data_IF_945947005508
#
_entry.id   IF_945947005508
#
_cell.length_a   1.000
_cell.length_b   1.000
_cell.length_c   1.000
_cell.angle_alpha   90.00
_cell.angle_beta   90.00
_cell.angle_gamma   90.00
#
_symmetry.space_group_name_H-M   'P 1'
#
loop_
_entity.id
_entity.type
_entity.pdbx_description
1 polymer ?
#
# COMPACT_ATOMS: atom_id res chain seq x y z
N UNK A 1 -11.75 -14.83 10.54
CA UNK A 1 -11.54 -14.55 11.99
C UNK A 1 -12.10 -13.47 11.49
N UNK A 2 -12.54 -12.85 12.86
CA UNK A 2 -13.25 -11.70 12.97
C UNK A 2 -12.05 -10.50 14.48
N UNK A 3 -11.59 -9.23 13.91
CA UNK A 3 -10.67 -8.80 14.20
C UNK A 3 -11.11 -7.32 14.38
N UNK A 4 -11.15 -6.81 15.72
CA UNK A 4 -12.09 -5.58 15.99
C UNK A 4 -11.50 -5.08 17.49
N UNK A 5 -11.52 -3.64 17.47
CA UNK A 5 -11.45 -2.92 18.26
C UNK A 5 -9.74 -2.55 19.21
N UNK A 6 -8.78 -2.90 18.14
CA UNK A 6 -7.76 -2.67 17.91
C UNK A 6 -7.26 -1.26 18.50
N UNK A 7 -6.69 -0.65 19.04
CA UNK A 7 -6.38 1.17 19.20
C UNK A 7 -5.36 1.39 18.25
N UNK A 8 -4.54 0.79 17.64
CA UNK A 8 -3.71 0.90 16.43
C UNK A 8 -4.05 0.00 15.21
N UNK A 9 -3.74 -1.13 14.78
CA UNK A 9 -3.76 -2.27 13.71
C UNK A 9 -4.40 -2.86 13.73
N UNK A 10 -5.12 -3.86 12.99
CA UNK A 10 -5.94 -4.66 13.29
C UNK A 10 -5.06 -5.92 13.13
N UNK A 11 -4.16 -5.94 11.88
CA UNK A 11 -3.01 -7.30 11.49
C UNK A 11 -1.96 -6.36 11.41
N UNK A 12 -0.68 -6.66 11.08
CA UNK A 12 0.47 -6.57 11.12
C UNK A 12 1.28 -7.31 9.52
N UNK A 13 1.94 -7.52 8.92
CA UNK A 13 2.33 -8.50 8.19
C UNK A 13 3.85 -8.29 8.33
N UNK A 14 4.04 -7.51 9.48
CA UNK A 14 5.81 -7.50 10.15
C UNK A 14 5.86 -5.92 9.38
N UNK A 15 7.34 -5.13 10.48
CA UNK A 15 7.50 -4.28 10.06
C UNK A 15 8.91 -3.96 10.58
N UNK A 16 9.57 -5.01 9.11
CA UNK A 16 10.86 -5.74 9.69
C UNK A 16 11.69 -4.50 8.98
N UNK A 17 12.84 -4.16 10.23
CA UNK A 17 14.09 -3.38 10.03
C UNK A 17 13.41 -1.88 10.62
N UNK A 18 12.29 -1.86 11.24
CA UNK A 18 11.71 -0.31 11.77
C UNK A 18 12.49 -0.26 13.01
N UNK A 19 13.10 -1.19 13.78
CA UNK A 19 14.22 -0.57 14.82
C UNK A 19 15.43 0.03 14.27
N UNK A 20 15.83 0.55 13.38
CA UNK A 20 16.79 1.00 12.47
C UNK A 20 16.33 2.20 11.29
N UNK A 21 14.90 2.53 11.71
CA UNK A 21 14.56 3.86 11.15
C UNK A 21 13.87 4.55 12.07
N UNK A 22 14.66 5.20 12.71
CA UNK A 22 14.53 6.50 13.59
C UNK A 22 13.99 8.24 13.74
N UNK A 23 14.32 8.33 11.98
CA UNK A 23 13.73 8.94 11.42
C UNK A 23 12.41 9.03 11.01
N UNK A 24 11.19 9.09 10.97
CA UNK A 24 9.98 8.91 10.09
C UNK A 24 10.49 10.37 9.21
N UNK A 25 9.84 9.62 8.11
CA UNK A 25 9.23 10.76 6.79
C UNK A 25 10.79 10.95 6.15
N UNK A 26 11.64 10.34 6.70
CA UNK A 26 13.38 10.95 6.16
C UNK A 26 13.59 9.32 5.26
N UNK A 27 14.07 10.69 3.71
CA UNK A 27 14.54 9.73 2.55
C UNK A 27 15.29 9.28 3.16
N UNK A 28 16.79 9.30 3.44
CA UNK A 28 17.78 8.92 3.93
C UNK A 28 17.24 7.96 5.47
N UNK A 29 17.10 8.34 6.33
CA UNK A 29 16.40 7.06 7.18
C UNK A 29 15.30 5.73 6.50
N UNK A 30 14.90 5.91 5.83
CA UNK A 30 14.25 4.56 5.03
C UNK A 30 15.14 4.04 3.86
N UNK A 31 16.05 4.68 2.87
CA UNK A 31 16.90 4.09 2.24
C UNK A 31 17.63 3.00 3.01
N UNK A 32 18.25 3.61 4.65
CA UNK A 32 19.34 2.93 4.87
C UNK A 32 18.49 2.20 6.15
N UNK A 33 17.56 2.54 6.48
CA UNK A 33 16.89 1.02 6.56
C UNK A 33 16.75 0.02 5.93
N UNK A 34 16.31 -0.17 4.59
CA UNK A 34 16.20 -1.05 3.76
C UNK A 34 17.59 -1.78 3.28
N UNK A 35 18.63 -0.72 3.27
CA UNK A 35 19.95 -1.53 3.39
C UNK A 35 20.33 -2.42 4.41
N UNK A 36 19.73 -1.93 5.52
CA UNK A 36 20.38 -2.53 6.87
C UNK A 36 19.37 -4.17 6.78
N UNK A 37 17.98 -3.69 6.01
CA UNK A 37 17.60 -4.93 6.06
C UNK A 37 17.71 -5.94 5.01
N UNK A 38 18.70 -5.78 3.81
CA UNK A 38 18.95 -6.71 3.10
C UNK A 38 20.49 -6.97 3.51
N UNK A 39 20.86 -6.58 4.12
CA UNK A 39 22.14 -7.43 5.23
C UNK A 39 22.03 -8.50 6.35
N UNK A 40 20.64 -8.38 6.57
CA UNK A 40 19.54 -9.37 7.62
C UNK A 40 18.70 -10.09 7.07
N UNK A 41 18.90 -10.64 5.68
CA UNK A 41 18.60 -11.63 4.78
C UNK A 41 16.97 -11.08 4.49
N UNK A 42 16.45 -9.63 4.14
CA UNK A 42 15.47 -9.29 3.35
C UNK A 42 15.68 -9.42 2.02
N UNK A 43 14.96 -10.98 1.65
CA UNK A 43 14.78 -11.67 0.55
C UNK A 43 13.74 -12.57 0.99
N UNK A 44 13.35 -13.68 -0.31
CA UNK A 44 11.70 -14.14 -0.18
C UNK A 44 12.18 -15.38 -0.04
N UNK A 45 12.93 -15.67 0.49
CA UNK A 45 13.17 -17.55 1.40
C UNK A 45 13.09 -17.35 2.60
N UNK A 46 13.71 -15.95 3.54
CA UNK A 46 13.27 -15.85 4.90
C UNK A 46 12.10 -14.66 5.60
N UNK A 47 11.53 -13.64 4.52
CA UNK A 47 10.91 -12.68 4.85
C UNK A 47 9.70 -12.97 3.78
N UNK A 48 8.72 -12.37 4.76
CA UNK A 48 7.07 -11.87 3.48
C UNK A 48 6.50 -13.13 3.17
N UNK A 49 5.74 -13.25 2.27
CA UNK A 49 5.08 -14.45 1.82
C UNK A 49 3.87 -14.62 2.96
N UNK A 50 3.27 -13.74 4.02
CA UNK A 50 2.17 -14.05 4.39
C UNK A 50 0.67 -14.02 3.20
N UNK A 51 -0.20 -15.15 3.89
CA UNK A 51 -1.33 -15.08 3.65
C UNK A 51 -2.67 -14.65 4.52
N UNK A 52 -3.15 -13.38 4.59
CA UNK A 52 -4.02 -12.53 5.22
C UNK A 52 -5.17 -12.81 4.24
N UNK A 53 -6.64 -14.27 4.43
CA UNK A 53 -7.73 -14.31 3.66
C UNK A 53 -9.04 -14.43 4.99
N UNK A 54 -10.11 -14.11 4.30
CA UNK A 54 -11.29 -14.66 4.72
C UNK A 54 -11.33 -13.82 5.89
N UNK A 55 -10.81 -12.27 6.58
CA UNK A 55 -11.00 -12.02 7.56
C UNK A 55 -11.68 -10.95 7.82
N UNK A 56 -12.71 -10.59 9.23
CA UNK A 56 -13.15 -9.40 9.14
C UNK A 56 -12.56 -8.50 10.04
N UNK A 57 -11.90 -7.22 9.82
CA UNK A 57 -11.56 -6.23 10.63
C UNK A 57 -11.79 -5.34 10.33
N UNK A 58 -12.26 -4.84 11.70
CA UNK A 58 -13.08 -3.70 12.18
C UNK A 58 -12.68 -2.70 13.66
N UNK A 59 -13.09 -1.92 12.99
CA UNK A 59 -12.88 -0.31 14.50
C UNK A 59 -11.80 -0.36 15.17
N UNK A 60 -10.62 -0.58 14.37
CA UNK A 60 -9.51 -0.30 14.23
C UNK A 60 -8.86 1.79 14.30
N UNK A 61 -8.35 2.20 15.24
CA UNK A 61 -7.99 3.09 15.33
C UNK A 61 -6.83 3.64 14.05
N UNK A 62 -5.86 3.16 13.57
CA UNK A 62 -5.35 3.55 12.79
C UNK A 62 -5.71 2.58 11.32
N UNK A 63 -4.76 1.47 11.50
CA UNK A 63 -5.27 0.83 9.94
C UNK A 63 -5.95 -0.76 10.56
N UNK A 64 -6.56 -1.07 9.02
CA UNK A 64 -7.41 -2.08 9.51
C UNK A 64 -5.92 -3.25 9.25
N UNK A 65 -5.05 -3.40 7.82
CA UNK A 65 -4.14 -4.14 7.92
C UNK A 65 -2.86 -3.53 7.75
N UNK A 66 -1.88 -3.76 7.63
CA UNK A 66 -0.64 -3.34 7.59
C UNK A 66 0.72 -3.23 7.62
N UNK A 67 1.70 -3.52 7.09
CA UNK A 67 3.09 -3.98 6.52
C UNK A 67 3.66 -2.68 6.40
N UNK A 68 4.74 -2.87 6.60
CA UNK A 68 6.53 -2.32 6.08
C UNK A 68 7.72 -3.63 6.16
N UNK A 69 8.52 -3.62 5.15
CA UNK A 69 9.33 -4.04 4.61
C UNK A 69 8.91 -5.96 5.11
N UNK A 70 8.49 -6.09 5.74
CA UNK A 70 8.28 -7.67 6.14
C UNK A 70 7.28 -8.24 4.90
N UNK A 71 5.89 -7.38 4.62
CA UNK A 71 5.04 -7.64 3.54
C UNK A 71 4.99 -8.33 2.53
N UNK A 72 6.70 -8.36 2.09
CA UNK A 72 7.03 -8.44 0.84
C UNK A 72 6.55 -10.06 0.29
N UNK A 73 5.88 -9.92 -0.87
CA UNK A 73 5.68 -11.02 -1.71
C UNK A 73 4.28 -12.00 -1.23
N UNK A 74 3.62 -11.02 -0.02
CA UNK A 74 2.31 -11.64 0.66
C UNK A 74 0.80 -11.12 -0.13
N UNK A 75 0.11 -12.23 0.14
CA UNK A 75 -1.72 -12.13 -0.28
C UNK A 75 -2.33 -11.87 0.43
N UNK A 76 -2.99 -10.63 0.34
CA UNK A 76 -4.59 -10.21 1.11
C UNK A 76 -5.52 -10.21 0.34
N UNK A 77 -6.36 -11.72 0.81
CA UNK A 77 -7.40 -11.99 0.12
C UNK A 77 -8.63 -12.11 0.59
N UNK A 78 -9.87 -11.97 0.01
CA UNK A 78 -10.73 -11.90 0.36
C UNK A 78 -11.63 -11.24 2.09
N UNK A 79 -10.45 -9.94 2.40
CA UNK A 79 -10.76 -9.77 3.68
C UNK A 79 -12.53 -8.55 3.61
N UNK A 80 -13.02 -8.64 4.92
CA UNK A 80 -13.84 -7.56 4.71
C UNK A 80 -13.28 -6.37 5.99
N UNK A 81 -12.58 -5.39 5.23
CA UNK A 81 -12.21 -4.49 6.34
C UNK A 81 -13.18 -2.89 6.38
N UNK A 82 -13.16 -2.66 7.51
CA UNK A 82 -14.35 -1.57 7.94
C UNK A 82 -14.45 -0.69 8.96
N UNK A 83 -14.67 0.41 9.06
CA UNK A 83 -14.88 1.35 10.19
C UNK A 83 -13.52 1.46 10.90
N UNK A 84 -12.40 1.90 9.80
CA UNK A 84 -10.99 2.04 10.47
C UNK A 84 -10.80 3.63 10.35
N UNK A 85 -10.42 3.88 11.74
CA UNK A 85 -9.73 5.43 11.52
C UNK A 85 -11.62 6.59 11.94
N UNK A 86 -12.58 5.59 12.29
CA UNK A 86 -13.79 6.42 12.80
C UNK A 86 -13.92 7.14 14.17
N UNK A 87 -12.62 6.83 15.36
CA UNK A 87 -12.84 7.62 16.76
C UNK A 87 -12.16 8.40 16.39
N UNK A 88 -11.02 9.03 15.35
CA UNK A 88 -10.16 9.76 15.01
C UNK A 88 -9.14 9.93 15.96
N UNK A 89 -8.68 9.01 16.65
CA UNK A 89 -7.62 8.51 18.40
C UNK A 89 -6.48 8.92 17.27
N UNK A 90 -6.16 8.87 15.64
CA UNK A 90 -4.84 9.31 15.00
C UNK A 90 -5.21 10.13 14.13
N UNK A 91 -4.34 11.04 13.91
CA UNK A 91 -4.35 11.98 12.33
C UNK A 91 -3.02 11.88 11.99
N UNK A 92 -2.61 12.68 10.57
CA UNK A 92 -1.77 12.15 9.58
C UNK A 92 -1.64 11.58 8.74
N UNK A 93 -0.78 10.40 8.98
CA UNK A 93 -0.12 9.65 8.28
C UNK A 93 -0.67 7.82 9.06
N UNK A 94 -0.90 7.37 8.02
CA UNK A 94 -0.81 5.48 8.09
C UNK A 94 -2.35 5.34 8.30
N UNK A 95 -3.08 6.40 7.88
CA UNK A 95 -4.61 5.34 8.19
C UNK A 95 -5.13 5.27 7.10
N UNK A 96 -5.20 3.89 6.83
CA UNK A 96 -5.91 2.84 5.41
C UNK A 96 -6.28 1.89 6.33
N UNK A 97 -7.60 1.30 5.42
CA UNK A 97 -8.14 0.00 5.39
C UNK A 97 -6.87 -0.77 5.24
N UNK A 98 -5.73 -0.93 4.29
CA UNK A 98 -4.83 -1.26 4.57
C UNK A 98 -3.78 -0.66 3.43
N UNK A 99 -2.49 -0.94 4.44
CA UNK A 99 -1.08 0.12 3.90
C UNK A 99 -0.19 -0.66 3.80
N UNK A 100 0.37 -0.47 2.96
CA UNK A 100 1.82 -1.30 2.88
C UNK A 100 2.73 -0.37 2.48
N UNK A 101 3.65 -0.68 3.18
CA UNK A 101 5.31 -0.20 2.36
C UNK A 101 6.20 -1.29 1.72
N UNK A 102 6.82 -0.82 0.50
CA UNK A 102 7.33 -1.57 -0.06
C UNK A 102 6.59 -3.14 -0.45
N UNK A 103 5.68 -2.78 -0.92
CA UNK A 103 4.97 -3.58 -1.59
C UNK A 103 4.90 -4.13 -2.78
N UNK A 104 6.22 -5.28 -2.60
CA UNK A 104 7.05 -5.88 -3.84
C UNK A 104 5.99 -7.49 -3.72
N UNK A 105 5.84 -7.48 -4.88
CA UNK A 105 5.01 -8.66 -5.46
C UNK A 105 4.01 -9.15 -4.35
N UNK A 106 3.44 -7.65 -3.80
CA UNK A 106 1.87 -7.96 -3.05
C UNK A 106 0.86 -7.86 -4.04
N UNK A 107 -0.47 -9.00 -3.51
CA UNK A 107 -1.25 -9.09 -4.50
C UNK A 107 -2.35 -8.62 -3.49
N UNK A 108 -2.99 -7.81 -3.35
CA UNK A 108 -4.02 -7.25 -3.21
C UNK A 108 -5.54 -7.80 -3.53
N UNK A 109 -6.50 -8.62 -3.08
CA UNK A 109 -7.75 -9.54 -4.45
C UNK A 109 -8.64 -9.43 -3.52
N UNK A 110 -9.99 -9.13 -4.03
CA UNK A 110 -10.96 -9.65 -3.54
C UNK A 110 -11.81 -8.97 -2.34
N UNK A 111 -10.60 -7.82 -1.65
CA UNK A 111 -11.23 -7.65 -0.56
C UNK A 111 -12.81 -6.51 -0.61
N UNK A 112 -13.90 -6.41 0.31
CA UNK A 112 -14.34 -5.12 0.15
C UNK A 112 -13.81 -4.15 1.44
N UNK A 113 -13.78 -3.29 1.25
CA UNK A 113 -13.11 -2.08 2.10
C UNK A 113 -14.23 -0.77 1.51
N UNK A 114 -14.12 -0.29 3.44
CA UNK A 114 -15.53 0.50 3.47
C UNK A 114 -15.64 1.25 4.73
N UNK A 115 -15.91 2.62 4.56
CA UNK A 115 -15.90 3.41 5.75
C UNK A 115 -14.13 3.51 6.44
N UNK A 116 -13.63 3.49 5.93
CA UNK A 116 -12.16 3.72 6.03
C UNK A 116 -11.48 5.40 5.89
N UNK A 117 -10.54 5.90 6.18
CA UNK A 117 -10.28 7.12 5.79
C UNK A 117 -9.39 7.03 3.98
N UNK A 118 -8.44 6.28 4.20
CA UNK A 118 -8.01 5.56 2.67
C UNK A 118 -7.73 4.38 2.30
N UNK A 119 -8.57 3.71 1.63
CA UNK A 119 -8.91 2.45 1.08
C UNK A 119 -7.75 1.67 1.32
N UNK A 120 -7.06 1.38 0.37
CA UNK A 120 -5.31 0.61 0.02
C UNK A 120 -4.53 2.12 -0.53
N UNK A 121 -3.64 1.84 0.48
CA UNK A 121 -2.39 2.77 0.20
C UNK A 121 -1.07 1.87 0.17
N UNK A 122 -0.14 1.93 -0.89
CA UNK A 122 0.54 1.69 -1.34
C UNK A 122 1.76 2.82 -1.55
N UNK A 123 2.96 2.45 -0.33
CA UNK A 123 3.60 3.45 -0.31
C UNK A 123 5.29 2.90 -0.39
N UNK A 124 6.00 4.11 -0.65
CA UNK A 124 7.45 3.56 -0.64
C UNK A 124 8.08 2.29 -1.31
N UNK A 125 8.28 2.19 -2.14
CA UNK A 125 8.94 1.06 -3.15
C UNK A 125 8.09 -0.03 -3.41
N UNK A 126 6.92 0.23 -4.00
CA UNK A 126 5.66 -0.59 -4.48
C UNK A 126 6.56 -0.92 -5.94
N UNK A 127 6.68 -2.55 -5.63
CA UNK A 127 7.04 -2.55 -7.20
C UNK A 127 6.60 -4.25 -7.68
N UNK A 128 5.90 -4.51 -8.53
CA UNK A 128 5.55 -5.99 -9.15
C UNK A 128 4.02 -5.73 -8.06
N UNK A 129 3.27 -4.86 -7.48
CA UNK A 129 2.35 -5.19 -7.21
C UNK A 129 0.99 -5.23 -7.90
N UNK A 130 0.26 -5.79 -7.38
CA UNK A 130 -1.26 -5.82 -8.07
C UNK A 130 -2.38 -5.72 -7.14
N UNK A 131 -3.59 -4.94 -7.87
CA UNK A 131 -4.83 -4.87 -6.61
C UNK A 131 -5.96 -5.31 -8.13
N UNK A 132 -6.83 -5.99 -7.47
CA UNK A 132 -7.58 -6.50 -8.16
C UNK A 132 -8.97 -7.58 -7.61
N UNK A 133 -9.79 -6.99 -8.02
CA UNK A 133 -11.37 -7.55 -7.95
C UNK A 133 -11.71 -6.72 -6.23
N UNK A 134 -11.43 -6.19 -5.99
CA UNK A 134 -11.69 -5.57 -5.02
C UNK A 134 -13.16 -4.70 -4.77
N UNK A 135 -13.65 -4.74 -4.08
CA UNK A 135 -14.83 -3.53 -3.97
C UNK A 135 -14.47 -2.98 -2.83
N UNK A 136 -14.68 -0.97 -3.24
CA UNK A 136 -14.35 -0.32 -2.51
C UNK A 136 -15.52 0.77 -2.45
N UNK A 137 -16.07 1.13 -1.06
CA UNK A 137 -16.70 2.51 -1.00
C UNK A 137 -17.30 2.81 0.33
N UNK A 138 -17.76 4.22 0.17
CA UNK A 138 -17.70 5.03 1.72
C UNK A 138 -16.67 5.47 2.32
N UNK A 139 -15.11 5.32 1.18
CA UNK A 139 -14.17 6.02 1.91
C UNK A 139 -14.13 6.85 2.12
N UNK A 140 -13.41 7.58 3.07
CA UNK A 140 -13.28 9.46 3.28
C UNK A 140 -12.51 10.32 2.78
N UNK A 141 -11.20 10.14 2.07
CA UNK A 141 -10.71 10.31 1.27
C UNK A 141 -10.35 10.01 -0.12
N UNK A 142 -9.40 8.73 -0.11
CA UNK A 142 -9.94 7.91 -1.15
C UNK A 142 -9.59 6.48 -1.34
N UNK A 143 -9.89 6.13 -2.28
CA UNK A 143 -10.04 4.18 -2.74
C UNK A 143 -8.55 3.70 -2.75
N UNK A 144 -7.88 4.29 -3.93
CA UNK A 144 -6.21 4.17 -3.23
C UNK A 144 -5.46 5.08 -3.46
N UNK A 145 -4.69 5.26 -2.36
CA UNK A 145 -3.06 5.89 -2.43
C UNK A 145 -1.88 5.37 -3.17
N UNK A 146 -1.57 5.70 -4.13
CA UNK A 146 -0.14 5.46 -4.28
C UNK A 146 1.21 6.47 -3.99
N UNK A 147 1.93 6.21 -3.23
CA UNK A 147 3.11 7.17 -2.68
C UNK A 147 4.62 6.79 -2.78
N UNK A 148 5.54 7.37 -3.51
CA UNK A 148 7.36 6.69 -3.84
C UNK A 148 6.90 5.53 -4.35
N UNK A 149 6.30 5.30 -5.17
CA UNK A 149 6.41 3.67 -5.94
C UNK A 149 7.10 3.93 -7.14
N UNK A 150 8.32 2.94 -7.76
CA UNK A 150 8.92 2.79 -8.95
C UNK A 150 7.60 2.24 -10.36
N UNK A 151 6.96 1.26 -9.71
CA UNK A 151 6.30 0.50 -10.24
C UNK A 151 7.05 -0.87 -11.28
N UNK A 152 6.52 -1.69 -11.68
CA UNK A 152 4.90 -1.84 -11.87
C UNK A 152 3.79 -1.89 -11.03
N UNK A 153 2.35 -1.31 -11.17
CA UNK A 153 1.53 -1.68 -10.34
C UNK A 153 0.68 -2.38 -11.58
N UNK A 154 -0.06 -3.01 -11.35
CA UNK A 154 -1.83 -3.38 -11.54
C UNK A 154 -2.46 -3.23 -10.96
N UNK A 155 -3.52 -2.32 -11.23
CA UNK A 155 -5.05 -1.69 -10.72
C UNK A 155 -5.91 -2.40 -11.51
N UNK A 156 -6.32 -3.26 -11.17
CA UNK A 156 -7.46 -4.10 -12.61
C UNK A 156 -8.96 -4.45 -11.81
N UNK A 157 -9.83 -4.22 -12.84
CA UNK A 157 -11.07 -5.27 -12.28
C UNK A 157 -11.69 -5.09 -11.10
N UNK A 158 -11.38 -3.61 -10.20
CA UNK A 158 -12.03 -3.20 -9.07
C UNK A 158 -13.59 -2.56 -9.50
N UNK A 159 -13.77 -2.39 -8.59
CA UNK A 159 -15.18 -1.89 -8.61
C UNK A 159 -14.47 -0.58 -7.25
N UNK A 160 -14.41 0.66 -7.60
CA UNK A 160 -14.57 1.65 -7.27
C UNK A 160 -15.40 2.56 -6.67
N UNK A 161 -16.26 2.95 -5.79
CA UNK A 161 -17.48 3.18 -5.65
C UNK A 161 -17.27 4.85 -4.96
N UNK A 162 -16.29 5.25 -4.30
CA UNK A 162 -16.19 6.52 -3.20
C UNK A 162 -15.86 7.60 -4.51
N UNK A 163 -16.40 9.46 -3.53
CA UNK A 163 -16.06 10.09 -4.63
C UNK A 163 -14.86 10.54 -5.36
N UNK A 164 -13.82 9.87 -4.76
CA UNK A 164 -11.98 10.00 -4.83
C UNK A 164 -11.72 9.02 -5.22
N UNK A 165 -11.10 8.33 -6.27
CA UNK A 165 -10.38 7.26 -6.76
C UNK A 165 -9.08 7.27 -6.50
N UNK A 166 -8.40 8.16 -6.83
CA UNK A 166 -6.54 7.55 -6.50
C UNK A 166 -5.96 8.74 -6.36
N UNK A 167 -5.23 8.94 -5.31
CA UNK A 167 -4.10 9.61 -5.19
C UNK A 167 -2.86 9.06 -5.64
N UNK A 168 -2.12 10.13 -6.38
CA UNK A 168 -0.65 9.21 -7.18
C UNK A 168 0.05 10.47 -6.60
N UNK A 169 1.77 9.87 -5.72
CA UNK A 169 2.10 11.13 -5.21
C UNK A 169 3.54 10.66 -5.45
N UNK A 170 4.20 10.88 -6.43
CA UNK A 170 5.65 10.30 -6.55
C UNK A 170 5.95 8.93 -6.99
N UNK A 171 4.91 8.75 -7.73
CA UNK A 171 4.73 7.59 -8.20
C UNK A 171 4.25 7.20 -9.68
N UNK A 172 5.38 6.46 -10.58
CA UNK A 172 4.73 5.44 -11.94
C UNK A 172 4.99 4.29 -12.01
N UNK A 173 4.72 4.16 -13.04
CA UNK A 173 4.67 2.78 -14.09
C UNK A 173 3.57 2.20 -13.63
N UNK A 174 1.99 2.95 -13.46
CA UNK A 174 1.12 1.75 -13.08
C UNK A 174 0.42 2.05 -14.02
N UNK A 175 -0.91 0.67 -14.01
CA UNK A 175 -1.96 0.61 -15.43
C UNK A 175 -3.38 0.40 -14.41
N UNK A 176 -4.28 1.01 -15.14
CA UNK A 176 -5.65 0.90 -14.46
C UNK A 176 -6.90 0.05 -15.43
N UNK A 177 -6.85 -0.75 -15.56
CA UNK A 177 -7.35 -1.57 -16.54
C UNK A 177 -8.72 -2.33 -16.08
N UNK A 178 -9.64 -2.17 -16.79
CA UNK A 178 -11.18 -2.75 -16.67
C UNK A 178 -11.54 -2.69 -15.33
N UNK A 179 -11.74 -1.52 -14.67
CA UNK A 179 -12.08 -1.32 -13.22
C UNK A 179 -13.59 -0.49 -13.42
N UNK A 180 -14.46 -0.01 -12.61
CA UNK A 180 -15.73 0.63 -12.74
C UNK A 180 -15.00 1.46 -11.70
N UNK A 181 -15.37 2.88 -12.73
CA UNK A 181 -14.74 4.28 -11.84
C UNK A 181 -16.06 4.83 -11.70
N UNK A 182 -16.66 5.28 -10.77
CA UNK A 182 -17.89 5.83 -10.51
C UNK A 182 -18.04 7.76 -10.62
N UNK A 183 -16.80 8.07 -9.61
CA UNK A 183 -16.89 9.20 -9.77
C UNK A 183 -15.15 10.18 -10.30
N UNK A 184 -14.80 11.04 -9.59
CA UNK A 184 -13.64 11.96 -10.18
C UNK A 184 -12.58 10.99 -9.68
N UNK A 185 -11.60 10.95 -10.71
CA UNK A 185 -10.33 10.30 -10.90
C UNK A 185 -9.49 11.74 -10.55
N UNK A 186 -8.79 11.40 -9.48
CA UNK A 186 -7.17 12.00 -9.61
C UNK A 186 -7.13 12.99 -8.53
N UNK A 187 -6.08 13.03 -7.47
CA UNK A 187 -4.61 14.22 -7.32
C UNK A 187 -3.44 13.46 -8.14
N UNK A 188 -2.82 14.10 -8.83
CA UNK A 188 -1.54 14.17 -8.74
C UNK A 188 -0.54 15.41 -8.07
N UNK A 189 -0.39 14.87 -6.36
CA UNK A 189 0.33 15.92 -6.35
C UNK A 189 1.70 16.39 -7.09
N UNK A 190 2.29 17.07 -7.57
CA UNK A 190 4.35 17.54 -7.71
C UNK A 190 4.18 17.90 -6.22
N UNK A 191 5.48 17.11 -5.73
CA UNK A 191 5.95 17.07 -4.36
C UNK A 191 7.61 17.15 -5.20
N UNK A 192 8.65 17.43 -4.53
CA UNK A 192 10.01 17.39 -4.88
C UNK A 192 10.17 15.74 -4.78
N UNK A 193 10.99 15.27 -6.23
CA UNK A 193 11.34 14.02 -6.66
C UNK A 193 11.47 13.30 -5.24
N UNK A 194 11.56 11.78 -4.56
CA UNK A 194 12.45 11.37 -3.65
C UNK A 194 12.86 10.14 -4.20
N UNK A 195 14.66 9.86 -3.88
CA UNK A 195 14.90 9.01 -4.27
C UNK A 195 15.37 7.35 -3.96
N UNK A 196 14.98 6.60 -4.49
CA UNK A 196 14.74 5.40 -3.63
C UNK A 196 14.97 4.16 -4.19
N UNK A 197 15.54 3.12 -3.38
CA UNK A 197 15.65 2.18 -4.09
C UNK A 197 15.03 1.50 -4.94
N UNK A 198 15.41 1.41 -6.48
CA UNK A 198 14.72 0.28 -7.42
C UNK A 198 15.33 -0.93 -7.34
N UNK A 199 14.22 -2.25 -7.07
CA UNK A 199 14.72 -2.93 -7.31
C UNK A 199 14.51 -4.16 -8.49
N UNK A 200 15.38 -5.36 -8.19
CA UNK A 200 15.10 -6.40 -9.21
C UNK A 200 14.03 -6.88 -9.66
N UNK A 201 13.26 -7.24 -10.59
CA UNK A 201 12.19 -7.61 -10.94
C UNK A 201 12.17 -9.32 -9.85
N UNK A 202 10.87 -9.04 -8.84
CA UNK A 202 10.40 -10.02 -8.29
C UNK A 202 11.50 -10.31 -7.11
N UNK A 203 11.97 -9.41 -6.61
CA UNK A 203 12.99 -9.63 -6.04
C UNK A 203 13.51 -8.51 -4.77
N UNK A 204 14.14 -8.34 -4.35
CA UNK A 204 14.69 -7.24 -2.78
C UNK A 204 16.64 -6.72 -3.12
N UNK A 205 16.66 -7.03 -4.47
CA UNK A 205 18.26 -6.56 -4.79
C UNK A 205 18.05 -5.10 -5.21
N UNK A 206 18.63 -4.33 -4.54
CA UNK A 206 19.03 -2.98 -5.40
C UNK A 206 19.76 -3.16 -6.78
N UNK A 207 18.90 -2.58 -7.63
CA UNK A 207 19.75 -2.53 -8.78
C UNK A 207 20.09 -0.89 -9.01
N UNK A 208 19.98 0.36 -8.14
CA UNK A 208 19.92 1.50 -8.17
C UNK A 208 19.35 1.94 -7.37
N UNK A 209 19.50 3.39 -7.41
CA UNK A 209 18.54 4.42 -6.70
C UNK A 209 18.50 5.59 -7.48
N UNK A 210 16.67 5.57 -7.96
CA UNK A 210 16.35 6.43 -8.49
C UNK A 210 15.56 7.71 -7.94
N UNK A 211 14.72 8.68 -8.50
CA UNK A 211 13.88 9.94 -8.20
C UNK A 211 12.54 8.87 -8.62
N UNK A 212 11.33 9.05 -7.87
CA UNK A 212 10.03 8.99 -8.47
C UNK A 212 9.22 10.05 -8.92
N UNK A 213 9.85 9.99 -10.17
CA UNK A 213 8.66 11.24 -10.83
C UNK A 213 7.10 10.86 -10.57
N UNK A 214 6.22 11.84 -10.68
CA UNK A 214 5.19 11.06 -11.42
C UNK A 214 4.75 11.39 -12.85
N UNK A 215 4.29 9.90 -12.95
CA UNK A 215 4.35 10.03 -14.46
C UNK A 215 3.71 8.67 -14.60
N UNK A 216 4.08 8.05 -16.26
CA UNK A 216 3.65 6.66 -16.92
C UNK A 216 2.47 5.91 -16.46
N UNK A 217 1.75 6.53 -16.25
CA UNK A 217 0.33 5.58 -15.83
C UNK A 217 -0.66 5.77 -16.63
N UNK A 218 -1.04 4.35 -16.98
CA UNK A 218 -2.14 3.90 -18.45
C UNK A 218 -3.65 3.68 -17.83
N UNK A 219 -4.23 4.20 -18.34
CA UNK A 219 -5.78 3.58 -18.23
C UNK A 219 -6.66 3.14 -19.56
N UNK A 220 -6.71 1.76 -19.42
CA UNK A 220 -7.62 0.94 -20.67
C UNK A 220 -8.84 0.70 -19.85
N UNK A 221 -10.13 1.00 -21.18
CA UNK A 221 -10.94 -0.08 -20.95
C UNK A 221 -11.65 -0.09 -19.35
N UNK A 222 -11.76 1.33 -18.86
CA UNK A 222 -12.16 1.69 -17.10
C UNK A 222 -13.09 2.32 -17.32
#
# INVERSE_FOLDING_TARGET
>A
NTITHSKCVGITLGKYGDEWDNKSESEEGYVNCVKRALRHNWNREHIGGHLVRNNTVAYCGQAGIAGSLGAIFSKIKNNTVHDISTQNLFWGYEMAGIKIHAAVDVEISGNHIYRVEGGIWLDWMAQGARVTRNLLHDNRVVEVSFEVNHGPILVDNNLFLSPELAQIKLSQGMAFVHNLIVWKVWKLNNVDPRKTPYLAPHGTEIMGYHDCPCGNVSYFNN
#
